data_IF_528179857329
#
_entry.id   IF_528179857329
#
_cell.length_a   1.000
_cell.length_b   1.000
_cell.length_c   1.000
_cell.angle_alpha   90.00
_cell.angle_beta   90.00
_cell.angle_gamma   90.00
#
_symmetry.space_group_name_H-M   'P 1'
#
loop_
_entity.id
_entity.type
_entity.pdbx_description
1 polymer ?
#
# COMPACT_ATOMS: atom_id res chain seq x y z
N UNK A 1 1.44 11.86 2.42
CA UNK A 1 -0.25 11.68 2.26
C UNK A 1 -1.06 12.62 1.24
N UNK A 2 -0.47 13.83 1.00
CA UNK A 2 -1.64 14.30 -0.01
C UNK A 2 -0.94 13.79 -1.44
N UNK A 3 0.34 13.30 -1.87
CA UNK A 3 0.34 12.54 -3.14
C UNK A 3 -0.74 11.27 -3.43
N UNK A 4 -0.77 10.98 -1.87
CA UNK A 4 -0.98 9.23 -2.09
C UNK A 4 -2.55 10.08 -2.24
N UNK A 5 -3.42 10.81 -1.75
CA UNK A 5 -4.33 11.19 -1.62
C UNK A 5 -4.89 11.57 -3.04
N UNK A 6 -3.90 12.38 -4.03
CA UNK A 6 -4.08 13.07 -5.50
C UNK A 6 -4.30 11.88 -5.98
N UNK A 7 -3.48 11.13 -6.32
CA UNK A 7 -3.16 10.19 -6.69
C UNK A 7 -4.48 8.38 -6.44
N UNK A 8 -4.97 8.33 -5.22
CA UNK A 8 -6.24 7.97 -4.96
C UNK A 8 -7.32 8.56 -6.10
N UNK A 9 -7.24 9.48 -6.26
CA UNK A 9 -8.48 10.48 -6.29
C UNK A 9 -7.97 10.06 -8.33
N UNK A 10 -7.10 10.09 -8.89
CA UNK A 10 -7.20 9.95 -9.89
C UNK A 10 -7.32 8.60 -10.36
N UNK A 11 -6.45 7.86 -10.03
CA UNK A 11 -6.53 6.04 -10.05
C UNK A 11 -8.40 6.03 -9.91
N UNK A 12 -8.99 6.98 -9.51
CA UNK A 12 -10.40 6.54 -8.99
C UNK A 12 -11.23 6.93 -10.29
N UNK A 13 -10.33 8.50 -10.53
CA UNK A 13 -11.47 8.97 -12.41
C UNK A 13 -10.96 7.79 -13.32
N UNK A 14 -10.26 7.31 -13.46
CA UNK A 14 -9.49 6.47 -14.11
C UNK A 14 -10.41 4.53 -13.80
N UNK A 15 -10.30 4.42 -13.23
CA UNK A 15 -11.78 3.20 -12.50
C UNK A 15 -12.99 3.38 -13.23
N UNK A 16 -13.31 5.02 -13.41
CA UNK A 16 -14.70 5.35 -13.49
C UNK A 16 -14.82 5.18 -15.64
N UNK A 17 -14.17 5.01 -16.04
CA UNK A 17 -14.29 4.72 -17.29
C UNK A 17 -14.42 2.77 -17.51
N UNK A 18 -15.55 3.40 -18.06
CA UNK A 18 -16.31 1.87 -18.42
C UNK A 18 -16.42 0.86 -18.75
N UNK A 19 -15.19 0.65 -19.44
CA UNK A 19 -14.86 -0.54 -20.23
C UNK A 19 -13.58 -0.83 -19.92
N UNK A 20 -13.10 -0.57 -18.47
CA UNK A 20 -12.35 -1.49 -17.62
C UNK A 20 -12.96 -1.84 -16.17
N UNK A 21 -14.14 -1.10 -16.02
CA UNK A 21 -15.33 -1.54 -14.54
C UNK A 21 -15.78 -2.61 -15.73
N UNK A 22 -16.78 -2.51 -16.10
CA UNK A 22 -17.19 -3.43 -17.18
C UNK A 22 -16.91 -4.88 -17.63
N UNK A 23 -15.79 -5.20 -17.71
CA UNK A 23 -15.09 -6.32 -17.60
C UNK A 23 -14.95 -6.91 -16.49
N UNK A 24 -15.70 -7.46 -16.19
CA UNK A 24 -16.06 -8.55 -14.53
C UNK A 24 -15.29 -8.83 -13.62
N UNK A 25 -14.32 -8.97 -14.20
CA UNK A 25 -13.42 -9.72 -13.40
C UNK A 25 -11.58 -9.13 -13.34
N UNK A 26 -11.30 -8.26 -14.07
CA UNK A 26 -10.22 -7.37 -14.59
C UNK A 26 -10.14 -6.04 -13.90
N UNK A 27 -11.25 -5.34 -13.85
CA UNK A 27 -11.59 -3.63 -13.73
C UNK A 27 -11.17 -3.84 -12.32
N UNK A 28 -11.61 -4.71 -11.37
CA UNK A 28 -10.92 -5.33 -9.97
C UNK A 28 -9.63 -4.32 -9.87
N UNK A 29 -8.73 -5.33 -10.66
CA UNK A 29 -7.11 -4.44 -10.64
C UNK A 29 -7.51 -3.22 -10.28
N UNK A 30 -7.71 -2.46 -10.71
CA UNK A 30 -6.94 -0.74 -11.43
C UNK A 30 -8.02 -0.08 -10.10
N UNK A 31 -9.29 -0.61 -9.85
CA UNK A 31 -10.03 -0.43 -8.58
C UNK A 31 -9.27 -0.67 -6.88
N UNK A 32 -8.82 -1.94 -7.01
CA UNK A 32 -7.50 -2.38 -6.24
C UNK A 32 -6.27 -1.78 -5.84
N UNK A 33 -5.95 -1.22 -7.16
CA UNK A 33 -4.82 -0.14 -6.86
C UNK A 33 -5.22 1.22 -6.13
N UNK A 34 -6.65 1.52 -6.75
CA UNK A 34 -7.17 2.86 -6.14
C UNK A 34 -6.93 3.00 -4.70
N UNK A 35 -7.78 1.36 -4.16
CA UNK A 35 -8.20 1.01 -2.78
C UNK A 35 -6.50 1.33 -1.97
N UNK A 36 -5.63 0.31 -2.32
CA UNK A 36 -4.40 0.87 -1.53
C UNK A 36 -3.91 2.11 -1.56
N UNK A 37 -3.47 2.45 -2.38
CA UNK A 37 -3.47 3.88 -2.70
C UNK A 37 -3.84 4.76 -1.86
N UNK A 38 -5.41 4.77 -1.47
CA UNK A 38 -6.05 5.40 -0.34
C UNK A 38 -5.55 4.96 1.07
N UNK A 39 -5.94 3.78 0.72
CA UNK A 39 -5.71 2.86 2.41
C UNK A 39 -4.13 3.10 3.19
N UNK A 40 -3.50 2.61 2.32
CA UNK A 40 -2.45 2.96 2.55
C UNK A 40 -1.40 3.69 2.61
N UNK A 41 -1.70 4.58 0.87
CA UNK A 41 -0.97 5.60 0.73
C UNK A 41 -1.04 6.87 1.62
N UNK A 42 -2.54 6.90 1.98
CA UNK A 42 -3.16 8.07 2.98
C UNK A 42 -3.59 7.60 4.41
N UNK A 43 -4.46 6.94 4.22
CA UNK A 43 -5.20 6.86 6.04
C UNK A 43 -4.16 6.21 7.02
N UNK A 44 -3.62 4.90 6.38
CA UNK A 44 -2.45 4.57 7.36
C UNK A 44 -1.08 5.53 7.46
N UNK A 45 -0.34 6.44 6.43
CA UNK A 45 0.42 6.92 6.83
C UNK A 45 0.00 8.22 7.78
N UNK A 46 -1.33 8.47 7.84
CA UNK A 46 -1.32 9.72 8.82
C UNK A 46 -1.73 9.08 9.76
N UNK A 47 -2.38 8.12 9.96
CA UNK A 47 -1.94 7.01 10.96
C UNK A 47 -0.49 6.78 11.70
N UNK A 48 0.33 6.38 10.79
CA UNK A 48 1.64 6.01 11.44
C UNK A 48 2.00 7.33 11.76
N UNK A 49 2.08 8.47 11.17
CA UNK A 49 2.42 10.30 11.31
C UNK A 49 2.01 10.66 12.17
N UNK A 50 0.54 10.05 13.03
CA UNK A 50 -0.09 10.66 14.29
C UNK A 50 0.47 9.87 15.57
N UNK A 51 0.90 8.38 15.35
CA UNK A 51 1.20 7.59 16.07
C UNK A 51 2.77 8.28 16.63
N UNK A 52 3.84 8.24 15.69
CA UNK A 52 4.85 8.54 15.83
C UNK A 52 5.08 10.07 16.72
N UNK A 53 4.03 11.13 16.52
CA UNK A 53 4.24 11.95 17.25
C UNK A 53 3.46 11.90 18.45
N UNK A 54 2.23 10.81 18.74
CA UNK A 54 1.71 11.14 19.68
C UNK A 54 2.29 10.16 21.18
N UNK A 55 2.74 9.10 20.72
CA UNK A 55 3.40 8.03 21.53
C UNK A 55 4.60 8.49 22.29
N UNK A 56 5.28 9.15 21.40
CA UNK A 56 6.86 9.75 22.97
C UNK A 56 6.33 10.48 23.58
N UNK A 57 5.37 11.26 23.38
CA UNK A 57 4.80 12.59 24.28
C UNK A 57 3.67 11.80 25.50
N UNK A 58 2.94 10.62 25.25
CA UNK A 58 2.54 10.10 26.27
C UNK A 58 3.66 9.51 27.18
N UNK A 59 4.58 8.84 26.59
CA UNK A 59 5.42 8.39 27.59
C UNK A 59 6.47 9.17 27.66
N UNK A 60 6.52 10.28 27.93
CA UNK A 60 7.67 11.26 28.17
C UNK A 60 9.25 10.92 27.48
N UNK A 61 9.03 10.25 26.28
CA UNK A 61 9.98 9.87 25.93
C UNK A 61 10.42 10.31 24.08
N UNK A 62 11.92 9.81 23.56
CA UNK A 62 12.43 9.96 22.68
C UNK A 62 11.74 9.02 21.80
N UNK A 63 11.37 8.63 19.93
CA UNK A 63 11.42 7.54 19.85
C UNK A 63 12.21 6.96 19.79
N UNK A 64 12.16 5.28 20.12
CA UNK A 64 13.50 4.29 20.04
C UNK A 64 14.78 4.50 18.79
N UNK A 65 14.18 4.67 17.70
CA UNK A 65 15.33 4.49 16.32
C UNK A 65 14.56 5.48 15.55
N UNK A 66 15.13 6.76 15.08
CA UNK A 66 14.94 7.40 14.07
C UNK A 66 15.28 6.71 13.00
N UNK A 67 16.54 5.64 13.05
CA UNK A 67 16.76 5.41 11.82
C UNK A 67 15.66 4.01 11.50
N UNK A 68 15.10 3.11 12.45
CA UNK A 68 13.66 2.25 12.05
C UNK A 68 12.71 3.46 11.19
N UNK A 69 12.17 4.44 11.64
CA UNK A 69 11.45 5.31 11.27
C UNK A 69 11.60 5.70 9.14
N UNK A 70 12.64 6.06 9.13
CA UNK A 70 13.37 6.42 7.74
C UNK A 70 13.36 5.29 7.34
N UNK A 71 13.44 3.85 7.76
CA UNK A 71 13.40 2.73 7.03
C UNK A 71 12.09 2.24 6.89
N UNK A 72 11.01 2.47 7.59
CA UNK A 72 9.94 2.49 7.87
C UNK A 72 9.17 2.89 6.68
N UNK A 73 9.53 4.23 6.75
CA UNK A 73 8.94 5.09 5.34
C UNK A 73 9.18 4.77 4.14
N UNK A 74 10.13 4.39 3.92
CA UNK A 74 11.07 4.27 2.86
C UNK A 74 10.93 2.88 2.51
N UNK A 75 10.62 1.62 3.14
CA UNK A 75 10.04 0.57 2.52
C UNK A 75 8.43 0.33 2.09
N UNK A 76 7.83 1.19 3.26
CA UNK A 76 6.37 1.09 2.95
C UNK A 76 6.15 1.93 2.05
N UNK A 77 6.66 3.11 1.98
CA UNK A 77 6.28 3.79 -0.02
C UNK A 77 6.71 2.98 -1.20
N UNK A 78 8.21 2.34 -1.20
CA UNK A 78 8.58 1.71 -2.10
C UNK A 78 7.82 0.86 -2.59
N UNK A 79 7.37 0.00 -1.73
CA UNK A 79 6.11 -1.40 -1.45
C UNK A 79 4.90 -0.76 -1.65
N UNK A 80 4.20 0.05 -1.14
CA UNK A 80 2.94 0.36 -2.06
C UNK A 80 2.84 0.43 -3.41
N UNK A 81 4.30 1.80 -3.89
CA UNK A 81 4.21 2.30 -5.25
C UNK A 81 4.27 1.05 -6.10
N UNK A 82 5.41 0.36 -5.97
CA UNK A 82 4.90 -1.45 -6.78
C UNK A 82 3.89 -1.83 -6.58
N UNK A 83 3.16 -2.20 -5.59
CA UNK A 83 1.69 -2.88 -5.53
C UNK A 83 0.90 -2.14 -6.40
N UNK A 84 0.82 -0.64 -6.75
CA UNK A 84 -0.20 0.51 -7.16
C UNK A 84 0.27 0.50 -8.43
N UNK A 85 1.34 0.20 -9.14
CA UNK A 85 2.16 0.11 -10.83
C UNK A 85 2.05 -1.31 -11.52
N UNK A 86 1.92 -2.35 -10.03
CA UNK A 86 1.62 -3.98 -10.80
C UNK A 86 0.07 -3.91 -11.04
N UNK A 87 -0.55 -4.04 -9.85
CA UNK A 87 -2.27 -4.24 -10.39
C UNK A 87 -2.43 -3.16 -11.13
N UNK A 88 -2.53 -1.87 -11.21
CA UNK A 88 -2.80 -0.53 -12.28
C UNK A 88 -2.46 -1.48 -14.06
N UNK A 89 -0.75 -2.14 -14.06
CA UNK A 89 -0.63 -2.57 -14.97
C UNK A 89 -1.74 -3.88 -15.39
N UNK A 90 -1.67 -5.02 -14.18
CA UNK A 90 -2.18 -6.10 -14.44
C UNK A 90 -4.02 -5.87 -15.14
N UNK A 91 -4.73 -4.51 -14.31
CA UNK A 91 -5.50 -4.53 -14.81
C UNK A 91 -5.44 -4.21 -16.04
N UNK A 92 -5.33 -3.15 -16.10
CA UNK A 92 -5.13 -2.78 -18.72
C UNK A 92 -5.02 -3.93 -18.71
N UNK A 93 -3.64 -4.86 -18.70
CA UNK A 93 -3.40 -6.15 -19.46
C UNK A 93 -4.38 -7.28 -19.68
N UNK A 94 -5.12 -7.08 -18.17
CA UNK A 94 -6.15 -8.22 -18.26
C UNK A 94 -7.64 -7.14 -19.21
N UNK A 95 -8.01 -6.32 -18.53
CA UNK A 95 -9.06 -5.60 -19.56
C UNK A 95 -8.73 -5.87 -20.95
N UNK A 96 -7.72 -4.98 -21.14
CA UNK A 96 -6.73 -5.29 -22.96
C UNK A 96 -7.49 -6.72 -23.48
N UNK A 97 -7.02 -7.83 -22.87
CA UNK A 97 -7.33 -9.01 -23.32
C UNK A 97 -8.30 -9.79 -22.91
N UNK A 98 -9.34 -9.13 -21.97
CA UNK A 98 -10.69 -9.68 -21.98
C UNK A 98 -11.94 -9.62 -23.26
N UNK A 99 -11.04 -8.60 -24.51
CA UNK A 99 -12.10 -7.90 -25.28
C UNK A 99 -12.22 -9.36 -26.78
N UNK A 100 -10.98 -10.04 -26.20
CA UNK A 100 -10.49 -10.92 -27.31
C UNK A 100 -10.04 -12.56 -26.94
N UNK A 101 -9.75 -12.72 -25.61
CA UNK A 101 -9.43 -13.95 -24.94
C UNK A 101 -10.21 -14.77 -24.05
N UNK A 102 -10.24 -16.16 -23.79
CA UNK A 102 -11.49 -16.69 -22.83
C UNK A 102 -10.58 -16.26 -21.39
N UNK A 103 -11.23 -16.41 -20.45
CA UNK A 103 -10.83 -16.24 -19.07
C UNK A 103 -9.45 -16.55 -18.44
N UNK A 104 -9.34 -18.17 -18.38
CA UNK A 104 -7.93 -18.91 -18.29
C UNK A 104 -6.96 -18.15 -19.40
N UNK A 105 -7.15 -17.55 -20.42
CA UNK A 105 -5.97 -16.97 -20.93
C UNK A 105 -5.71 -15.53 -20.46
N UNK A 106 -6.31 -14.95 -20.16
CA UNK A 106 -6.45 -13.85 -19.45
C UNK A 106 -5.82 -14.00 -17.55
N UNK A 107 -5.93 -15.34 -17.35
CA UNK A 107 -5.70 -15.27 -15.70
C UNK A 107 -3.89 -15.64 -15.95
N UNK A 108 -3.48 -16.31 -17.35
CA UNK A 108 -1.95 -16.73 -17.61
C UNK A 108 -1.62 -15.49 -17.35
N UNK A 109 -1.93 -14.08 -18.42
CA UNK A 109 -1.06 -13.03 -19.17
C UNK A 109 -0.99 -12.36 -17.75
N UNK A 110 -2.05 -12.21 -16.53
CA UNK A 110 -2.05 -11.26 -15.40
C UNK A 110 -1.09 -11.95 -14.17
N UNK A 111 -0.87 -12.90 -13.99
CA UNK A 111 -0.21 -14.27 -12.87
C UNK A 111 1.01 -13.58 -12.91
N UNK A 112 1.99 -13.34 -13.93
CA UNK A 112 3.41 -12.46 -13.21
C UNK A 112 3.34 -11.24 -12.61
N UNK A 113 2.57 -10.35 -13.25
CA UNK A 113 2.07 -9.23 -12.56
C UNK A 113 1.45 -9.19 -11.02
N UNK A 114 0.46 -9.87 -10.88
CA UNK A 114 0.05 -10.32 -9.41
C UNK A 114 1.25 -10.93 -8.61
N UNK A 115 2.13 -12.05 -9.16
CA UNK A 115 2.98 -12.81 -7.99
C UNK A 115 4.49 -11.23 -7.55
N UNK A 116 4.37 -10.43 -8.85
CA UNK A 116 5.14 -9.25 -8.65
C UNK A 116 5.01 -8.39 -7.45
N UNK A 117 3.36 -7.95 -7.46
CA UNK A 117 2.54 -7.08 -6.36
C UNK A 117 2.70 -8.17 -5.56
N UNK A 118 2.71 -9.14 -5.29
CA UNK A 118 2.61 -9.87 -3.84
C UNK A 118 4.12 -9.70 -3.27
N UNK A 119 5.03 -9.68 -3.79
CA UNK A 119 6.36 -9.01 -3.56
C UNK A 119 6.31 -7.59 -2.94
N UNK A 120 6.04 -6.89 -3.60
CA UNK A 120 5.51 -5.49 -3.09
C UNK A 120 4.67 -5.31 -1.81
N UNK A 121 3.76 -6.08 -2.05
CA UNK A 121 2.93 -6.67 -0.41
C UNK A 121 3.53 -7.13 0.80
N UNK A 122 4.55 -8.12 0.75
CA UNK A 122 5.33 -8.20 1.32
C UNK A 122 6.32 -7.31 2.06
N UNK A 123 6.84 -5.69 1.33
CA UNK A 123 7.68 -5.38 1.57
C UNK A 123 6.84 -4.06 2.46
N UNK A 124 5.54 -3.62 2.49
CA UNK A 124 4.84 -3.03 3.25
C UNK A 124 4.54 -3.98 4.86
N UNK A 125 4.08 -5.26 4.35
CA UNK A 125 4.32 -5.70 5.78
C UNK A 125 5.30 -5.93 6.40
N UNK A 126 6.97 -5.85 5.60
CA UNK A 126 7.61 -6.11 6.68
C UNK A 126 7.89 -4.28 7.43
N UNK A 127 7.38 -3.15 6.59
CA UNK A 127 7.58 -2.15 6.64
C UNK A 127 6.90 -1.12 8.02
N UNK A 128 5.34 -2.23 7.95
CA UNK A 128 4.73 -2.08 9.30
C UNK A 128 5.19 -2.91 10.48
N UNK A 129 5.47 -4.21 10.23
CA UNK A 129 6.69 -4.62 11.06
C UNK A 129 7.61 -3.48 11.82
N UNK A 130 8.20 -3.44 11.06
CA UNK A 130 9.65 -2.49 11.44
C UNK A 130 8.65 -1.53 12.82
N UNK A 131 7.50 -0.39 12.03
CA UNK A 131 6.81 0.27 12.73
C UNK A 131 6.60 0.29 13.97
N UNK A 132 5.78 -1.15 14.01
CA UNK A 132 5.34 -2.20 15.74
C UNK A 132 5.94 -2.39 16.18
N UNK A 133 7.66 -2.73 15.60
CA UNK A 133 8.44 -2.79 16.68
C UNK A 133 9.59 -1.64 17.52
N UNK A 134 8.92 -0.75 16.42
CA UNK A 134 9.92 0.76 16.84
C UNK A 134 8.64 1.38 17.98
N UNK A 135 7.65 1.24 17.77
CA UNK A 135 6.79 1.92 18.48
C UNK A 135 6.78 1.03 20.01
N UNK A 136 6.43 -0.70 20.11
CA UNK A 136 6.93 -1.23 21.12
C UNK A 136 8.07 -1.22 21.96
N UNK A 137 8.91 -0.71 20.89
CA UNK A 137 10.65 -0.63 21.59
C UNK A 137 10.91 1.13 22.71
N UNK A 138 9.60 1.82 21.71
CA UNK A 138 9.22 3.24 22.49
C UNK A 138 8.55 3.09 23.91
N UNK A 139 7.57 1.82 23.84
CA UNK A 139 7.01 2.32 24.80
C UNK A 139 6.98 1.41 26.15
N UNK A 140 8.09 0.13 25.78
CA UNK A 140 8.62 -0.67 26.97
C UNK A 140 9.52 -0.46 27.59
N UNK A 141 10.20 0.57 27.20
CA UNK A 141 11.39 1.13 27.57
C UNK A 141 9.95 2.16 28.79
N UNK A 142 9.59 2.74 28.97
CA UNK A 142 8.14 3.39 29.55
C UNK A 142 8.17 2.54 31.24
N UNK A 143 7.80 0.80 31.24
CA UNK A 143 7.55 -0.17 32.32
C UNK A 143 9.12 0.02 33.46
N UNK A 144 10.48 0.22 32.51
CA UNK A 144 11.24 0.00 33.63
C UNK A 144 11.32 1.40 34.84
N UNK A 145 10.14 2.32 34.50
CA UNK A 145 10.37 3.60 35.62
C UNK A 145 9.20 3.37 36.73
N UNK A 146 8.39 2.48 37.07
CA UNK A 146 7.51 2.19 37.81
C UNK A 146 7.29 1.29 38.74
#
# INVERSE_FOLDING_TARGET
SIIGFSWGALMGGIAEFRHFVDHRLHGNLIVRAHTHINLLGWVEMAIFAAVYYIIPRLVKRSIYSLALVKVHFWTHNFGLIGMVVFFTAAGIVAGNASLTAPPDQVELLVKPYLATMGIFGTLVLLANMIWAYNIFRTCAGWSNRL
#
